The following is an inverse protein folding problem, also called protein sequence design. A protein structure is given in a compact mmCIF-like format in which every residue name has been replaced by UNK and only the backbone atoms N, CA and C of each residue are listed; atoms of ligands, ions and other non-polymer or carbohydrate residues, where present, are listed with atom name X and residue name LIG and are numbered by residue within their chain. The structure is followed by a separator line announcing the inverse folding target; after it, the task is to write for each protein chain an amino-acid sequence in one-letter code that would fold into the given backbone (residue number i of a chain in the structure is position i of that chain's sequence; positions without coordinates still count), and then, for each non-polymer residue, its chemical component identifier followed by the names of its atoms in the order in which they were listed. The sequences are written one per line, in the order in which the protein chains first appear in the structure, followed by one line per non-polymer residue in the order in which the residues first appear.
data_IF_812952362602
#
_entry.id   IF_812952362602
#
_cell.length_a   1.000
_cell.length_b   1.000
_cell.length_c   1.000
_cell.angle_alpha   90.00
_cell.angle_beta   90.00
_cell.angle_gamma   90.00
#
_symmetry.space_group_name_H-M   'P 1'
#
loop_
_entity.id
_entity.type
_entity.pdbx_description
1 polymer ?
#
# COMPACT_ATOMS: atom_id res chain seq x y z
N UNK A 1 1.48 23.02 -8.52
CA UNK A 1 0.38 23.62 -8.11
C UNK A 1 -1.16 22.90 -8.49
N UNK A 2 -0.85 23.00 -10.40
CA UNK A 2 -2.19 22.43 -10.53
C UNK A 2 -3.07 21.25 -10.36
N UNK A 3 -1.79 20.33 -10.14
CA UNK A 3 -2.03 18.74 -10.26
C UNK A 3 -2.36 18.48 -8.92
N UNK A 4 -2.37 19.31 -7.81
CA UNK A 4 -2.85 19.36 -6.22
C UNK A 4 -4.25 19.60 -6.57
N UNK A 5 -4.54 20.88 -6.81
CA UNK A 5 -5.94 20.90 -7.34
C UNK A 5 -6.81 19.91 -8.24
N UNK A 6 -6.36 19.13 -8.88
CA UNK A 6 -6.81 18.28 -9.79
C UNK A 6 -6.85 16.95 -8.77
N UNK A 7 -6.24 16.51 -7.92
CA UNK A 7 -6.44 15.66 -6.77
C UNK A 7 -7.47 15.87 -6.33
N UNK A 8 -7.42 17.44 -5.52
CA UNK A 8 -8.37 17.71 -4.71
C UNK A 8 -10.02 18.10 -4.93
N UNK A 9 -9.74 17.94 -6.26
CA UNK A 9 -11.08 18.83 -6.98
C UNK A 9 -11.96 16.71 -7.68
N UNK A 10 -11.04 15.97 -7.59
CA UNK A 10 -11.50 14.74 -7.66
C UNK A 10 -11.91 13.97 -6.52
N UNK A 11 -11.40 14.36 -5.21
CA UNK A 11 -11.65 13.81 -4.06
C UNK A 11 -12.57 14.83 -3.23
N UNK A 12 -12.75 15.86 -3.58
CA UNK A 12 -13.92 16.54 -3.07
C UNK A 12 -15.70 15.64 -3.67
N UNK A 13 -15.62 15.70 -5.12
CA UNK A 13 -16.18 14.91 -5.69
C UNK A 13 -16.68 13.54 -5.41
N UNK A 14 -15.44 13.25 -5.44
CA UNK A 14 -15.72 11.45 -4.45
C UNK A 14 -16.65 11.50 -3.22
N UNK A 15 -16.42 12.78 -2.01
CA UNK A 15 -16.54 12.88 -0.65
C UNK A 15 -18.26 13.61 -0.63
N UNK A 16 -18.49 14.13 -1.66
CA UNK A 16 -19.63 14.84 -1.87
C UNK A 16 -21.01 13.83 -2.34
N UNK A 17 -20.87 12.43 -2.59
CA UNK A 17 -21.23 11.09 -2.72
C UNK A 17 -21.47 10.54 -1.62
N UNK A 18 -22.60 9.48 -1.26
CA UNK A 18 -22.87 8.79 -0.36
C UNK A 18 -21.80 7.62 -0.10
N UNK A 19 -21.12 7.26 0.89
CA UNK A 19 -20.29 5.98 0.86
C UNK A 19 -20.93 4.70 0.62
N UNK A 20 -20.59 4.07 -0.01
CA UNK A 20 -20.48 2.87 -0.71
C UNK A 20 -21.69 1.51 0.49
N UNK A 21 -22.20 0.82 0.16
CA UNK A 21 -23.00 0.35 1.04
C UNK A 21 -22.46 -1.13 1.26
N UNK A 22 -21.81 -2.07 2.16
CA UNK A 22 -21.50 -2.80 2.47
C UNK A 22 -22.23 -4.21 3.02
N UNK A 23 -21.79 -5.30 1.99
CA UNK A 23 -23.09 -6.50 2.90
C UNK A 23 -21.91 -7.46 3.25
N UNK A 24 -22.15 -7.72 4.01
CA UNK A 24 -21.17 -8.91 4.47
C UNK A 24 -21.92 -10.40 3.78
N UNK A 25 -21.07 -11.07 3.46
CA UNK A 25 -21.06 -12.27 2.50
C UNK A 25 -20.84 -13.78 3.89
N UNK A 26 -21.28 -14.36 3.87
CA UNK A 26 -21.34 -15.71 5.72
C UNK A 26 -20.88 -16.30 5.13
N UNK A 27 -19.75 -16.64 3.81
CA UNK A 27 -19.11 -17.45 3.51
C UNK A 27 -17.87 -17.30 2.64
N UNK A 28 -17.00 -17.91 2.15
CA UNK A 28 -16.01 -17.66 0.86
C UNK A 28 -16.74 -18.78 0.41
N UNK A 29 -16.64 -18.19 -0.95
CA UNK A 29 -16.54 -18.98 -2.51
C UNK A 29 -15.71 -19.89 -2.30
N UNK A 30 -16.32 -21.03 -3.15
CA UNK A 30 -15.55 -22.27 -3.75
C UNK A 30 -14.01 -21.95 -4.64
N UNK A 31 -14.81 -21.10 -5.52
CA UNK A 31 -13.51 -20.40 -6.71
C UNK A 31 -12.72 -19.50 -5.92
N UNK A 32 -12.74 -18.53 -5.06
CA UNK A 32 -11.95 -17.73 -4.19
C UNK A 32 -11.36 -18.15 -3.24
N UNK A 33 -11.76 -19.61 -2.85
CA UNK A 33 -10.70 -20.67 -1.83
C UNK A 33 -10.20 -20.91 -2.33
N UNK A 34 -10.53 -21.60 -3.98
CA UNK A 34 -9.48 -22.67 -4.57
C UNK A 34 -8.09 -21.60 -5.24
N UNK A 35 -8.44 -20.80 -5.59
CA UNK A 35 -7.34 -19.01 -6.27
C UNK A 35 -6.86 -19.15 -4.72
N UNK A 36 -6.91 -18.81 -3.86
CA UNK A 36 -6.25 -18.31 -2.56
C UNK A 36 -5.59 -19.58 -2.49
N UNK A 37 -5.48 -20.82 -2.60
CA UNK A 37 -4.85 -22.01 -2.09
C UNK A 37 -3.61 -22.06 -3.26
N UNK A 38 -4.27 -21.64 -4.21
CA UNK A 38 -3.01 -21.76 -5.63
C UNK A 38 -2.08 -20.88 -5.32
N UNK A 39 -2.56 -19.06 -5.46
CA UNK A 39 -1.63 -18.41 -4.92
C UNK A 39 -0.82 -18.35 -3.69
N UNK A 40 -1.09 -18.51 -2.99
CA UNK A 40 -0.48 -18.96 -1.30
C UNK A 40 0.43 -19.89 -1.15
N UNK A 41 0.24 -20.95 -1.70
CA UNK A 41 1.33 -21.83 -2.57
C UNK A 41 2.28 -21.98 -3.16
N UNK A 42 2.02 -20.89 -3.97
CA UNK A 42 3.16 -20.82 -5.21
C UNK A 42 4.14 -20.06 -4.23
N UNK A 43 5.22 -20.24 -4.88
CA UNK A 43 6.91 -19.56 -4.27
C UNK A 43 6.32 -17.74 -4.98
N UNK A 44 6.74 -17.26 -4.42
CA UNK A 44 6.77 -15.64 -4.56
C UNK A 44 7.91 -15.10 -4.32
N UNK A 45 8.62 -14.50 -5.70
CA UNK A 45 9.87 -13.64 -5.54
C UNK A 45 9.94 -12.31 -4.36
N UNK A 46 8.44 -12.13 -4.38
CA UNK A 46 7.47 -10.73 -3.55
C UNK A 46 7.54 -11.19 -2.23
N UNK A 47 7.27 -12.15 -1.56
CA UNK A 47 6.79 -13.17 -0.54
C UNK A 47 7.35 -13.84 -0.23
N UNK A 48 8.60 -14.38 -0.45
CA UNK A 48 9.85 -15.63 0.06
C UNK A 48 9.76 -15.77 2.06
N UNK A 49 8.98 -14.56 2.72
CA UNK A 49 9.48 -15.13 4.10
C UNK A 49 7.88 -16.09 3.98
N UNK A 50 7.02 -15.73 3.20
CA UNK A 50 5.27 -16.93 3.06
C UNK A 50 4.59 -16.48 4.12
N UNK A 51 4.55 -15.09 4.33
CA UNK A 51 3.14 -14.12 5.32
C UNK A 51 2.04 -14.54 4.49
N UNK A 52 1.75 -14.34 2.95
CA UNK A 52 0.65 -15.24 2.42
C UNK A 52 0.20 -16.39 2.87
N UNK A 53 1.19 -17.76 2.97
CA UNK A 53 1.11 -19.14 3.15
C UNK A 53 1.29 -19.06 4.65
N UNK A 54 1.50 -18.21 5.49
CA UNK A 54 1.03 -18.40 6.71
C UNK A 54 -0.20 -17.66 7.44
N UNK A 55 -0.78 -16.44 6.88
CA UNK A 55 -1.92 -16.15 6.88
C UNK A 55 -3.44 -16.98 6.53
N UNK A 56 -2.83 -17.67 5.12
CA UNK A 56 -4.15 -18.48 4.88
C UNK A 56 -3.91 -20.49 5.73
N UNK A 57 -2.75 -20.87 6.43
CA UNK A 57 -2.78 -21.66 6.85
C UNK A 57 -3.71 -21.39 7.82
N UNK A 58 -3.44 -20.44 8.81
CA UNK A 58 -4.21 -20.14 9.86
C UNK A 58 -5.59 -19.87 9.49
N UNK A 59 -5.79 -19.48 8.40
CA UNK A 59 -7.56 -18.92 8.03
C UNK A 59 -8.09 -21.01 8.12
N UNK A 60 -7.14 -21.80 7.29
CA UNK A 60 -7.38 -22.71 6.91
C UNK A 60 -7.45 -23.61 8.07
N UNK A 61 -6.88 -23.34 9.69
CA UNK A 61 -6.46 -24.01 10.66
C UNK A 61 -7.81 -23.18 11.83
N UNK A 62 -8.74 -22.43 11.30
CA UNK A 62 -9.54 -21.78 11.99
C UNK A 62 -8.61 -20.79 13.45
N UNK A 63 -7.96 -20.96 13.04
CA UNK A 63 -6.98 -19.43 14.11
C UNK A 63 -6.92 -18.44 13.72
N UNK A 64 -7.14 -17.80 12.76
CA UNK A 64 -7.22 -16.67 12.17
C UNK A 64 -8.73 -16.26 11.57
N UNK A 65 -9.71 -15.17 12.11
CA UNK A 65 -10.62 -14.29 11.47
C UNK A 65 -10.76 -13.97 10.32
N UNK A 66 -11.58 -14.12 9.87
CA UNK A 66 -11.77 -13.19 8.04
C UNK A 66 -13.55 -12.61 8.66
N UNK A 67 -13.36 -12.07 7.08
CA UNK A 67 -14.89 -11.16 6.84
C UNK A 67 -14.72 -11.31 5.08
N UNK A 68 -15.49 -11.39 4.59
CA UNK A 68 -16.02 -11.03 3.03
C UNK A 68 -16.93 -9.95 3.47
N UNK A 69 -16.95 -8.60 2.00
CA UNK A 69 -17.75 -8.24 1.75
C UNK A 69 -17.81 -8.02 0.97
N UNK A 70 -19.13 -7.44 0.23
CA UNK A 70 -19.11 -6.67 -1.13
C UNK A 70 -19.99 -5.70 -1.36
N UNK A 71 -19.67 -5.07 -2.04
CA UNK A 71 -19.89 -3.79 -2.50
C UNK A 71 -20.45 -3.57 -4.12
N UNK A 72 -21.27 -2.45 -4.61
CA UNK A 72 -21.39 -1.72 -6.13
C UNK A 72 -19.97 -2.81 -6.64
N UNK A 73 -18.80 -1.75 -6.63
CA UNK A 73 -17.31 -1.81 -6.74
C UNK A 73 -16.29 -2.74 -6.57
N UNK A 74 -16.99 -3.92 -5.54
CA UNK A 74 -15.64 -4.93 -5.56
C UNK A 74 -16.21 -5.77 -4.39
N UNK A 75 -15.35 -7.09 -4.33
CA UNK A 75 -15.70 -8.04 -3.21
C UNK A 75 -14.21 -7.87 -2.02
N UNK A 76 -14.24 -7.80 -1.28
CA UNK A 76 -13.23 -8.02 -0.55
C UNK A 76 -13.23 -9.02 0.60
N UNK A 77 -12.42 -9.90 0.58
CA UNK A 77 -12.15 -11.30 1.47
C UNK A 77 -10.84 -10.90 2.23
N UNK A 78 -10.96 -10.74 3.41
CA UNK A 78 -9.84 -10.25 4.58
C UNK A 78 -9.47 -11.23 5.49
N UNK A 79 -8.87 -11.66 6.02
CA UNK A 79 -8.06 -12.53 6.79
C UNK A 79 -6.93 -11.98 7.62
N UNK A 80 -7.34 -11.90 9.01
CA UNK A 80 -6.87 -10.89 10.16
C UNK A 80 -5.67 -11.54 10.96
N UNK A 81 -4.60 -11.17 11.37
CA UNK A 81 -4.27 -11.55 12.22
C UNK A 81 -4.72 -11.76 13.68
N UNK A 82 -5.13 -10.63 14.07
CA UNK A 82 -6.00 -10.12 15.32
C UNK A 82 -7.69 -9.42 15.07
N UNK A 83 -7.88 -9.01 16.03
CA UNK A 83 -9.46 -8.26 16.39
C UNK A 83 -8.75 -6.74 16.01
N UNK A 84 -7.91 -6.15 16.49
CA UNK A 84 -7.53 -5.40 16.37
C UNK A 84 -7.43 -4.70 14.44
N UNK A 85 -7.18 -5.33 13.99
CA UNK A 85 -6.79 -4.94 12.43
C UNK A 85 -8.17 -4.47 11.83
N UNK A 86 -8.47 -3.38 11.51
CA UNK A 86 -9.94 -2.87 10.82
C UNK A 86 -9.75 -2.15 9.50
N UNK A 87 -10.73 -2.80 8.25
CA UNK A 87 -10.70 -2.03 6.92
C UNK A 87 -11.75 -0.81 7.55
N UNK A 88 -10.66 0.17 6.65
CA UNK A 88 -12.00 1.60 6.74
C UNK A 88 -12.97 1.16 5.61
N UNK A 89 -13.89 0.52 5.80
CA UNK A 89 -14.75 0.00 4.78
C UNK A 89 -15.34 1.49 4.04
N UNK A 90 -16.04 2.52 4.66
CA UNK A 90 -16.17 3.57 3.81
C UNK A 90 -14.96 4.08 2.82
N UNK A 91 -13.80 4.05 3.60
CA UNK A 91 -12.71 5.04 2.64
C UNK A 91 -12.34 3.85 1.67
N UNK A 92 -12.34 2.63 1.90
CA UNK A 92 -11.99 1.39 0.67
C UNK A 92 -13.05 1.45 -0.14
N UNK A 93 -14.52 2.02 0.28
CA UNK A 93 -15.39 1.68 -0.29
C UNK A 93 -15.46 2.78 -2.14
N UNK A 94 -14.91 4.12 -1.23
CA UNK A 94 -14.91 5.37 -2.17
C UNK A 94 -13.26 4.70 -3.21
N UNK A 95 -12.59 4.68 -2.87
CA UNK A 95 -11.40 3.79 -3.50
C UNK A 95 -12.01 2.99 -4.19
N UNK A 96 -12.34 2.13 -4.38
CA UNK A 96 -12.73 0.97 -5.18
C UNK A 96 -13.80 1.76 -6.53
N UNK A 97 -14.76 2.40 -5.77
CA UNK A 97 -15.56 3.01 -6.99
C UNK A 97 -14.70 4.42 -7.68
N UNK A 98 -13.49 5.12 -7.22
CA UNK A 98 -12.53 6.02 -8.02
C UNK A 98 -12.13 4.85 -9.11
N UNK A 99 -11.84 3.85 -8.92
CA UNK A 99 -11.35 2.66 -10.12
C UNK A 99 -12.43 1.88 -11.00
N UNK A 100 -13.48 1.99 -10.56
CA UNK A 100 -14.92 1.52 -11.15
C UNK A 100 -14.92 2.03 -12.53
N UNK A 101 -15.10 1.51 -14.01
CA UNK A 101 -15.79 1.72 -14.96
C UNK A 101 -16.83 1.52 -14.90
N UNK A 102 -17.77 2.00 -15.59
CA UNK A 102 -19.19 1.70 -16.16
C UNK A 102 -19.05 0.63 -16.84
N UNK A 103 -19.81 -0.64 -16.41
CA UNK A 103 -19.52 -2.08 -17.27
C UNK A 103 -18.36 -3.01 -17.19
N UNK A 104 -17.71 -2.65 -16.32
CA UNK A 104 -16.33 -3.51 -15.93
C UNK A 104 -16.52 -4.64 -14.94
N UNK A 105 -16.06 -5.19 -15.00
CA UNK A 105 -16.16 -6.29 -13.24
C UNK A 105 -15.46 -5.44 -12.74
N UNK A 106 -16.31 -5.63 -11.04
CA UNK A 106 -16.16 -5.22 -9.90
C UNK A 106 -14.66 -5.75 -9.64
N UNK A 107 -13.83 -5.16 -8.78
CA UNK A 107 -12.67 -5.64 -8.01
C UNK A 107 -12.78 -6.26 -7.00
N UNK A 108 -11.77 -7.51 -6.66
CA UNK A 108 -11.48 -8.45 -5.79
C UNK A 108 -10.55 -8.37 -5.20
N UNK A 109 -10.33 -8.00 -4.01
CA UNK A 109 -9.30 -7.65 -3.18
C UNK A 109 -9.26 -9.16 -2.15
N UNK A 110 -7.91 -9.30 -2.17
CA UNK A 110 -7.67 -10.54 -0.93
C UNK A 110 -6.72 -9.67 -0.05
N UNK A 111 -7.10 -9.45 1.14
CA UNK A 111 -6.54 -9.20 2.29
C UNK A 111 -5.78 -10.06 3.31
N UNK A 112 -4.43 -10.18 3.43
CA UNK A 112 -3.85 -11.55 3.84
C UNK A 112 -3.21 -10.97 5.28
N UNK A 113 -3.89 -10.43 6.13
CA UNK A 113 -3.51 -9.03 6.55
C UNK A 113 -2.11 -9.33 7.78
N UNK A 114 -0.95 -9.93 7.72
CA UNK A 114 -0.31 -10.35 8.16
C UNK A 114 0.71 -9.10 9.04
N UNK A 115 0.88 -9.46 10.38
CA UNK A 115 1.59 -8.04 11.07
C UNK A 115 3.02 -7.57 11.21
N UNK A 116 3.56 -8.36 9.94
CA UNK A 116 4.96 -7.72 10.00
C UNK A 116 5.12 -6.65 9.17
N UNK A 117 5.69 -5.31 10.21
CA UNK A 117 5.97 -4.24 9.62
C UNK A 117 7.07 -4.07 8.73
N UNK A 118 7.25 -3.15 8.02
CA UNK A 118 8.14 -3.25 6.95
C UNK A 118 9.86 -2.52 8.06
N UNK A 119 10.67 -3.50 8.14
CA UNK A 119 11.95 -2.61 8.80
C UNK A 119 12.96 -2.50 8.35
N UNK A 120 14.15 -1.86 7.91
CA UNK A 120 15.31 -2.02 7.32
C UNK A 120 16.14 -3.88 7.37
N UNK A 121 16.92 -4.37 6.89
CA UNK A 121 17.57 -5.16 7.16
C UNK A 121 18.14 -5.18 8.24
N UNK A 122 17.97 -6.08 9.25
CA UNK A 122 18.52 -6.51 10.88
C UNK A 122 20.36 -6.53 10.30
N UNK A 123 21.36 -5.70 10.52
CA UNK A 123 22.34 -5.87 10.48
C UNK A 123 22.51 -7.83 11.18
N UNK A 124 23.55 -8.62 10.78
CA UNK A 124 23.36 -9.44 11.64
C UNK A 124 24.50 -9.24 12.38
N UNK A 125 24.42 -10.74 13.62
CA UNK A 125 25.63 -10.37 14.54
C UNK A 125 26.69 -9.59 14.28
N UNK A 126 27.23 -8.64 15.42
CA UNK A 126 28.54 -7.81 15.80
C UNK A 126 29.70 -8.44 15.01
N UNK A 127 29.66 -9.23 14.40
CA UNK A 127 31.06 -10.12 13.56
C UNK A 127 30.67 -10.11 11.81
N UNK A 128 29.62 -9.78 11.51
CA UNK A 128 29.75 -9.39 9.68
C UNK A 128 30.07 -7.96 9.35
N UNK A 129 30.22 -6.94 10.82
CA UNK A 129 30.95 -5.52 10.46
C UNK A 129 32.28 -5.35 10.16
N UNK A 130 33.13 -6.33 10.38
CA UNK A 130 34.33 -6.22 9.94
C UNK A 130 35.55 -6.73 8.89
N UNK A 131 34.57 -6.69 7.64
CA UNK A 131 34.92 -6.96 6.45
C UNK A 131 35.01 -6.09 5.05
N UNK A 132 33.76 -5.16 5.08
CA UNK A 132 33.10 -4.46 3.92
C UNK A 132 32.70 -3.07 4.20
N UNK A 133 32.24 -2.45 5.08
CA UNK A 133 31.34 -1.34 5.31
C UNK A 133 30.67 -1.24 4.66
N UNK A 134 29.48 -2.89 4.19
CA UNK A 134 28.67 -2.03 3.06
C UNK A 134 27.22 -2.62 3.90
N UNK A 135 26.02 -1.53 3.67
CA UNK A 135 25.04 -2.01 4.99
C UNK A 135 24.16 -3.02 4.12
N UNK A 136 23.63 -4.07 4.55
CA UNK A 136 22.67 -5.15 4.31
C UNK A 136 21.78 -4.81 3.04
N UNK A 137 21.63 -5.24 2.00
CA UNK A 137 21.05 -5.19 1.00
C UNK A 137 18.95 -4.86 1.50
N UNK A 138 18.31 -4.07 1.27
CA UNK A 138 16.84 -4.21 1.08
C UNK A 138 16.53 -5.18 -0.07
N UNK A 139 15.61 -6.42 0.65
CA UNK A 139 14.77 -6.77 -0.60
C UNK A 139 13.51 -6.73 -0.58
N UNK A 140 12.73 -7.42 -1.60
CA UNK A 140 10.94 -7.37 -1.58
C UNK A 140 10.56 -7.98 -0.08
N UNK A 141 11.20 -8.73 0.81
CA UNK A 141 10.79 -8.78 1.84
C UNK A 141 10.64 -7.75 2.91
N UNK A 142 11.57 -6.75 2.62
CA UNK A 142 11.34 -6.11 3.50
C UNK A 142 10.10 -4.57 3.03
N UNK A 143 9.88 -4.34 2.11
CA UNK A 143 9.61 -3.45 1.22
C UNK A 143 8.15 -3.77 0.38
N UNK A 144 7.84 -4.80 -0.27
CA UNK A 144 6.57 -5.61 -0.95
C UNK A 144 5.63 -5.87 0.05
N UNK A 145 4.09 -5.30 -0.03
CA UNK A 145 3.13 -5.51 0.72
C UNK A 145 1.76 -5.89 -0.27
N UNK A 146 2.06 -5.99 -1.43
CA UNK A 146 1.30 -6.61 -2.38
C UNK A 146 1.43 -6.83 -3.90
N UNK A 147 0.30 -7.28 -4.47
CA UNK A 147 0.64 -7.50 -5.69
C UNK A 147 -0.37 -7.67 -6.75
N UNK A 148 -0.77 -7.42 -7.75
CA UNK A 148 -1.75 -7.89 -8.98
C UNK A 148 -0.94 -7.97 -9.89
N UNK A 149 -1.96 -8.85 -11.32
CA UNK A 149 -1.70 -9.30 -12.20
C UNK A 149 -1.82 -7.90 -13.38
N UNK A 150 -1.02 -7.08 -14.13
CA UNK A 150 -1.31 -5.75 -14.92
C UNK A 150 -2.88 -6.49 -15.56
N UNK A 151 -3.66 -5.32 -15.48
CA UNK A 151 -4.94 -4.96 -16.25
C UNK A 151 -5.79 -6.18 -15.54
N UNK A 152 -5.81 -6.50 -14.62
CA UNK A 152 -6.68 -7.80 -14.05
C UNK A 152 -7.21 -7.23 -12.76
N UNK A 153 -8.25 -6.86 -12.51
CA UNK A 153 -9.13 -6.22 -11.37
C UNK A 153 -9.99 -7.68 -10.55
N UNK A 154 -9.78 -9.03 -10.64
CA UNK A 154 -10.22 -9.69 -10.19
C UNK A 154 -8.83 -10.59 -9.28
N UNK A 155 -7.77 -9.82 -9.25
CA UNK A 155 -6.44 -10.47 -8.61
C UNK A 155 -6.04 -9.23 -8.25
N UNK A 156 -6.55 -8.33 -6.73
CA UNK A 156 -5.67 -7.30 -6.14
C UNK A 156 -5.47 -8.49 -4.75
N UNK A 157 -3.84 -8.83 -4.79
CA UNK A 157 -3.54 -9.15 -2.90
C UNK A 157 -2.56 -8.42 -2.94
N UNK A 158 -3.01 -8.24 -1.20
CA UNK A 158 -2.24 -7.58 -0.27
C UNK A 158 -2.15 -8.19 1.00
N UNK A 159 -1.05 -8.08 1.87
CA UNK A 159 -0.68 -9.40 2.30
C UNK A 159 0.14 -8.92 3.60
N UNK A 160 0.42 -7.45 3.88
CA UNK A 160 0.44 -7.07 5.05
C UNK A 160 -0.70 -6.02 5.57
N UNK A 161 -0.64 -6.27 6.55
CA UNK A 161 -1.57 -5.18 7.16
C UNK A 161 -1.50 -3.98 7.37
N UNK A 162 0.00 -3.26 7.63
CA UNK A 162 1.07 -2.16 8.00
C UNK A 162 0.64 -1.66 6.16
N UNK A 163 0.41 -0.08 5.88
CA UNK A 163 0.10 0.21 5.02
C UNK A 163 -0.93 -0.22 3.46
N UNK A 164 -1.58 -1.23 4.26
CA UNK A 164 -3.21 -1.60 2.94
C UNK A 164 -3.70 -0.90 2.37
N UNK A 165 -3.84 0.34 2.61
CA UNK A 165 -4.72 0.92 1.97
C UNK A 165 -3.74 2.11 0.93
N UNK A 166 -2.86 2.06 1.16
CA UNK A 166 -1.77 2.87 0.25
C UNK A 166 -1.49 1.38 -1.21
N UNK A 167 -1.27 0.24 0.13
CA UNK A 167 -1.02 -0.78 -1.32
C UNK A 167 -2.36 -1.05 -2.02
N UNK A 168 -3.25 -1.14 -1.95
CA UNK A 168 -4.83 -1.40 -2.64
C UNK A 168 -5.17 -0.15 -3.28
N UNK A 169 -4.46 0.96 -3.46
CA UNK A 169 -4.27 2.22 -4.02
C UNK A 169 -3.47 1.96 -5.15
N UNK A 170 -2.37 1.22 -4.80
CA UNK A 170 -1.20 1.40 -5.56
C UNK A 170 -1.22 0.44 -7.06
N UNK A 171 -2.18 -1.23 -6.08
CA UNK A 171 -2.56 -2.23 -6.93
C UNK A 171 -3.76 -2.25 -7.43
N UNK A 172 -4.43 -0.78 -7.01
CA UNK A 172 -5.46 -0.58 -8.28
C UNK A 172 -5.26 -0.16 -9.56
N UNK A 173 -3.80 0.85 -9.45
CA UNK A 173 -3.54 1.38 -11.22
C UNK A 173 -2.93 0.26 -11.78
N UNK A 174 -1.95 -0.71 -11.00
CA UNK A 174 -1.88 -2.00 -12.20
C UNK A 174 -2.95 -2.22 -12.81
N UNK A 175 -4.19 -3.13 -12.04
CA UNK A 175 -5.78 -3.71 -12.22
C UNK A 175 -5.54 -3.25 -13.36
N UNK A 176 -6.28 -1.70 -13.22
CA UNK A 176 -6.70 -0.86 -14.17
C UNK A 176 -5.92 -0.14 -15.10
N UNK A 177 -4.94 -0.61 -15.47
CA UNK A 177 -4.25 -0.61 -16.84
C UNK A 177 -3.75 0.71 -17.09
N UNK A 178 -3.50 1.60 -15.51
CA UNK A 178 -2.48 2.95 -15.71
C UNK A 178 -1.41 2.99 -15.79
N UNK A 179 -0.99 1.77 -16.02
CA UNK A 179 0.31 1.91 -16.06
C UNK A 179 1.33 2.62 -17.53
N UNK A 180 2.12 3.84 -17.85
CA UNK A 180 2.79 3.78 -18.66
C UNK A 180 3.84 3.01 -18.96
N UNK A 181 3.29 1.80 -19.74
CA UNK A 181 3.96 0.91 -20.21
C UNK A 181 5.29 0.66 -21.39
N UNK A 182 5.32 2.45 -21.60
CA UNK A 182 6.32 2.73 -22.47
C UNK A 182 7.73 3.06 -21.37
N UNK A 183 7.68 3.44 -19.97
CA UNK A 183 8.49 3.36 -19.41
C UNK A 183 8.92 2.19 -18.53
N UNK A 184 10.11 1.62 -18.38
CA UNK A 184 10.85 0.57 -17.91
C UNK A 184 10.19 0.66 -16.19
N UNK A 185 10.42 -1.00 -16.13
CA UNK A 185 9.58 -2.04 -14.88
C UNK A 185 9.90 -0.49 -13.58
N UNK A 186 11.02 -0.15 -13.45
CA UNK A 186 11.46 0.63 -11.88
C UNK A 186 11.00 2.43 -12.31
N UNK A 187 10.58 2.66 -13.20
CA UNK A 187 10.48 3.92 -13.53
C UNK A 187 8.69 4.13 -13.29
N UNK A 188 8.09 2.86 -13.87
CA UNK A 188 6.96 2.34 -14.01
C UNK A 188 5.99 2.65 -12.43
N UNK A 189 6.82 1.53 -11.79
CA UNK A 189 6.51 1.86 -10.63
C UNK A 189 6.89 2.60 -9.20
N UNK A 190 8.07 3.33 -9.80
CA UNK A 190 8.00 4.69 -9.17
C UNK A 190 7.04 5.44 -9.24
N UNK A 191 6.30 5.79 -10.37
CA UNK A 191 5.42 6.50 -11.29
C UNK A 191 3.89 6.06 -10.24
N UNK A 192 3.57 4.98 -10.13
CA UNK A 192 2.56 4.41 -9.38
C UNK A 192 2.47 3.99 -8.20
N UNK A 193 4.19 4.64 -7.80
CA UNK A 193 4.14 4.36 -5.86
C UNK A 193 4.22 5.98 -5.65
N UNK A 194 4.24 7.06 -5.96
CA UNK A 194 4.05 8.69 -6.65
C UNK A 194 2.97 8.57 -6.29
N UNK A 195 2.24 8.45 -7.20
CA UNK A 195 0.31 8.36 -7.22
C UNK A 195 0.16 7.42 -5.99
N UNK A 196 0.41 6.60 -5.94
CA UNK A 196 -0.37 5.94 -4.68
C UNK A 196 -0.47 7.02 -3.08
N UNK A 197 0.36 7.73 -3.01
CA UNK A 197 1.09 8.21 -1.83
C UNK A 197 0.24 9.58 -2.03
N UNK A 198 0.15 10.78 -3.08
CA UNK A 198 -0.55 11.17 -3.25
C UNK A 198 -1.85 11.51 -3.27
N UNK A 199 -2.78 10.24 -4.11
CA UNK A 199 -4.12 10.14 -3.52
C UNK A 199 -4.05 9.23 -2.10
N UNK A 200 -3.68 8.57 -1.69
CA UNK A 200 -3.87 8.16 -0.29
C UNK A 200 -3.73 9.78 0.33
N UNK A 201 -3.24 10.45 0.43
CA UNK A 201 -3.11 11.86 1.33
C UNK A 201 -4.52 12.80 0.56
N UNK A 202 -4.47 12.96 -0.70
CA UNK A 202 -6.14 12.76 -1.20
C UNK A 202 -7.25 12.53 -0.16
N UNK A 203 -7.22 10.73 0.09
CA UNK A 203 -8.51 10.40 0.40
C UNK A 203 -8.20 10.21 1.86
N UNK A 204 -7.81 10.80 2.31
CA UNK A 204 -6.90 10.94 4.01
C UNK A 204 -7.56 12.18 4.48
N UNK A 205 -7.40 13.41 3.31
CA UNK A 205 -7.80 14.51 3.17
C UNK A 205 -9.36 14.64 3.50
N UNK A 206 -9.96 14.01 3.05
CA UNK A 206 -11.83 13.78 2.45
C UNK A 206 -11.87 15.33 1.55
N UNK A 207 -11.16 16.06 0.71
CA UNK A 207 -10.91 16.53 -0.02
C UNK A 207 -10.65 18.54 0.88
N UNK A 208 -10.54 18.18 2.03
CA UNK A 208 -10.32 19.58 2.76
C UNK A 208 -8.31 20.28 2.17
N UNK A 209 -8.71 21.48 1.91
CA UNK A 209 -7.21 21.73 1.06
C UNK A 209 -6.19 21.93 2.67
N UNK A 210 -6.30 22.46 3.19
CA UNK A 210 -5.60 22.50 4.61
C UNK A 210 -4.82 21.25 4.97
N UNK A 211 -5.42 20.52 5.51
CA UNK A 211 -5.51 18.57 5.71
C UNK A 211 -4.59 18.36 4.70
N UNK A 212 -5.04 18.62 3.25
CA UNK A 212 -4.25 17.85 2.39
C UNK A 212 -2.66 18.19 1.49
N UNK A 213 -2.76 19.48 1.93
CA UNK A 213 -1.39 20.19 2.15
C UNK A 213 -0.34 19.90 3.05
N UNK A 214 -0.71 19.56 4.53
CA UNK A 214 -0.26 19.39 5.73
C UNK A 214 0.28 17.40 4.97
N UNK A 215 -0.45 17.11 4.55
CA UNK A 215 -0.28 15.60 4.72
C UNK A 215 0.82 15.46 3.70
N UNK A 216 0.90 16.17 2.79
CA UNK A 216 1.53 16.46 1.35
C UNK A 216 3.05 16.93 2.48
N UNK A 217 2.80 17.45 2.93
CA UNK A 217 4.05 17.75 3.54
C UNK A 217 4.87 16.73 4.06
N UNK A 218 3.88 15.78 5.45
CA UNK A 218 4.62 15.00 6.05
C UNK A 218 4.84 14.14 5.58
N UNK A 219 4.66 13.81 4.48
CA UNK A 219 4.82 12.59 3.21
C UNK A 219 6.06 12.79 2.67
N UNK A 220 6.30 14.59 2.28
CA UNK A 220 7.86 14.97 1.80
C UNK A 220 8.86 14.44 2.45
N UNK A 221 8.37 15.28 4.03
CA UNK A 221 9.67 14.85 5.41
C UNK A 221 9.62 13.42 5.32
N UNK A 222 8.89 12.63 5.35
CA UNK A 222 9.04 11.12 5.79
C UNK A 222 9.70 10.17 4.60
N UNK A 223 9.13 10.68 3.21
CA UNK A 223 9.95 10.20 2.01
C UNK A 223 11.62 10.68 1.92
N UNK A 224 11.98 11.51 2.06
CA UNK A 224 13.20 12.27 2.46
C UNK A 224 13.90 12.03 3.53
N UNK A 225 13.94 11.88 4.54
CA UNK A 225 14.37 11.39 5.76
C UNK A 225 14.96 9.75 5.59
N UNK A 226 13.42 8.85 5.39
CA UNK A 226 13.55 7.95 4.78
C UNK A 226 14.78 7.67 3.70
N UNK A 227 14.93 8.06 2.61
CA UNK A 227 15.70 8.02 1.49
C UNK A 227 17.20 8.68 2.43
N UNK A 228 17.53 9.06 2.68
CA UNK A 228 18.74 9.42 3.47
C UNK A 228 19.26 8.31 3.94
N UNK A 229 18.69 7.31 4.78
CA UNK A 229 18.57 6.00 5.33
C UNK A 229 18.86 4.74 4.26
N UNK A 230 18.10 4.93 2.86
CA UNK A 230 17.61 3.88 2.18
C UNK A 230 19.11 4.09 1.01
N UNK A 231 19.86 5.49 0.84
CA UNK A 231 20.76 5.62 -0.11
C UNK A 231 22.21 5.03 0.39
N UNK A 232 22.08 4.44 2.18
CA UNK A 232 22.93 3.94 2.11
C UNK A 232 22.90 2.46 2.16
N UNK A 233 22.25 2.06 1.30
CA UNK A 233 21.75 0.35 1.45
C UNK A 233 21.80 0.09 -0.31
N UNK A 234 21.65 0.88 -1.27
CA UNK A 234 22.02 1.02 -2.24
C UNK A 234 23.30 0.43 -3.24
N UNK A 235 23.24 -0.27 -4.05
CA UNK A 235 24.97 -0.54 -4.62
C UNK A 235 24.94 -0.07 -5.69
N UNK A 236 23.47 0.14 -6.62
CA UNK A 236 23.60 0.57 -7.46
C UNK A 236 22.55 1.28 -7.91
N UNK A 237 22.21 2.41 -9.02
CA UNK A 237 21.47 3.16 -9.17
C UNK A 237 20.08 2.28 -9.51
N UNK A 238 19.28 2.48 -9.11
CA UNK A 238 18.10 1.98 -9.26
C UNK A 238 17.79 0.61 -9.02
N UNK A 239 18.43 0.33 -8.04
CA UNK A 239 18.43 -1.20 -7.16
C UNK A 239 16.98 -1.12 -6.76
N UNK A 240 16.45 -2.59 -6.81
CA UNK A 240 15.20 -2.85 -6.30
C UNK A 240 14.29 -1.90 -5.06
N UNK A 241 15.10 -1.50 -4.27
CA UNK A 241 14.15 -0.66 -3.56
C UNK A 241 14.08 0.60 -3.79
N UNK A 242 14.51 1.57 -4.71
CA UNK A 242 14.87 2.48 -5.49
C UNK A 242 13.69 2.77 -5.91
N UNK A 243 12.87 1.97 -6.65
CA UNK A 243 11.44 2.58 -7.44
C UNK A 243 10.70 2.32 -6.02
N UNK A 244 10.45 2.09 -4.87
CA UNK A 244 9.05 2.18 -4.01
C UNK A 244 9.72 3.70 -3.33
N UNK A 245 11.16 4.23 -3.32
CA UNK A 245 11.24 5.14 -2.42
C UNK A 245 12.12 6.47 -2.42
N UNK A 246 13.26 6.10 -3.67
CA UNK A 246 13.77 7.30 -4.14
C UNK A 246 13.39 7.48 -5.51
N UNK A 247 13.09 6.88 -6.44
CA UNK A 247 12.35 6.81 -7.84
C UNK A 247 10.93 7.78 -7.38
N UNK A 248 9.91 7.15 -6.29
CA UNK A 248 9.13 8.42 -6.62
C UNK A 248 9.38 9.93 -5.59
N UNK A 249 10.28 9.87 -5.01
CA UNK A 249 10.47 11.06 -4.65
C UNK A 249 11.40 11.99 -5.80
N UNK A 250 12.00 11.64 -6.64
CA UNK A 250 12.35 12.09 -7.80
C UNK A 250 11.35 12.24 -8.66
N UNK A 251 9.85 11.66 -8.70
CA UNK A 251 8.59 11.71 -9.76
C UNK A 251 8.26 13.03 -8.73
N UNK A 252 7.53 12.84 -7.47
CA UNK A 252 7.28 14.32 -6.61
C UNK A 252 8.20 15.35 -6.89
N UNK A 253 9.51 15.80 -6.88
CA UNK A 253 10.06 16.59 -7.97
C UNK A 253 9.91 16.95 -8.87
N UNK A 254 9.59 16.22 -9.90
CA UNK A 254 9.52 16.35 -11.26
C UNK A 254 7.78 16.95 -11.37
N UNK A 255 6.90 16.89 -10.49
CA UNK A 255 6.00 17.40 -10.76
C UNK A 255 5.64 18.40 -9.80
N UNK A 256 6.67 18.74 -9.04
CA UNK A 256 7.03 20.26 -8.06
C UNK A 256 5.79 20.15 -7.09
N UNK A 257 5.78 19.03 -6.75
CA UNK A 257 5.06 18.81 -5.02
C UNK A 257 5.74 18.82 -4.21
N UNK A 258 6.96 17.95 -4.14
CA UNK A 258 7.94 17.67 -3.48
C UNK A 258 8.20 18.83 -2.31
N UNK A 259 8.31 18.83 -1.09
CA UNK A 259 8.38 20.17 -0.07
C UNK A 259 9.43 19.85 0.65
N UNK A 260 10.26 21.01 0.67
CA UNK A 260 11.85 20.90 1.30
C UNK A 260 11.04 20.18 2.99
N UNK A 261 12.45 18.96 2.96
CA UNK A 261 12.12 18.26 4.21
C UNK A 261 12.65 18.73 4.99
N UNK A 262 11.60 18.42 7.05
CA UNK A 262 12.30 18.69 8.13
C UNK A 262 12.59 16.96 8.32
N UNK A 263 13.40 17.18 9.28
CA UNK A 263 14.06 15.81 10.00
C UNK A 263 12.91 14.69 10.85
N UNK A 264 12.36 13.88 10.32
CA UNK A 264 11.79 12.84 11.46
C UNK A 264 12.25 11.36 11.57
N UNK A 265 12.66 11.09 13.02
CA UNK A 265 13.66 10.90 13.35
C UNK A 265 12.93 9.27 13.44
N UNK A 266 11.40 8.55 13.25
CA UNK A 266 10.99 7.30 12.98
C UNK A 266 10.98 7.15 11.76
N UNK A 267 10.99 8.19 10.58
CA UNK A 267 11.56 7.45 9.21
C UNK A 267 12.31 7.25 9.05
N UNK A 268 13.72 6.95 9.54
CA UNK A 268 14.92 6.56 9.64
C UNK A 268 14.95 5.22 10.30
N UNK A 269 14.37 4.89 11.39
CA UNK A 269 13.93 3.20 11.31
C UNK A 269 13.02 2.34 11.23
N UNK A 270 12.33 2.92 9.58
CA UNK A 270 10.89 2.52 9.08
C UNK A 270 11.29 2.47 7.99
N UNK A 271 10.96 1.41 6.81
CA UNK A 271 10.86 1.06 5.62
C UNK A 271 9.23 1.39 4.99
N UNK A 272 8.49 1.85 6.08
CA UNK A 272 6.95 2.04 5.75
C UNK A 272 6.81 3.17 4.96
N UNK A 273 5.99 3.16 3.80
CA UNK A 273 6.19 4.58 2.43
C UNK A 273 5.36 5.14 2.82
N UNK A 274 4.52 5.53 4.10
CA UNK A 274 3.82 6.54 4.71
C UNK A 274 4.01 6.86 5.80
N UNK A 275 3.90 7.86 6.15
CA UNK A 275 3.99 8.35 8.03
C UNK A 275 2.54 7.46 8.41
N UNK A 276 2.23 6.98 9.66
CA UNK A 276 1.71 6.58 10.47
C UNK A 276 0.60 7.58 10.78
N UNK A 277 -0.35 6.78 10.54
CA UNK A 277 -2.15 7.92 10.45
C UNK A 277 -2.02 8.24 12.00
N UNK A 278 -2.12 9.75 12.28
CA UNK A 278 -2.60 10.30 13.20
C UNK A 278 -3.97 9.81 14.16
N UNK A 279 -3.92 9.92 15.31
CA UNK A 279 -4.94 9.70 16.38
C UNK A 279 -6.31 9.86 15.55
N UNK A 280 -6.73 11.24 15.13
CA UNK A 280 -7.42 12.20 14.68
C UNK A 280 -8.00 11.40 13.31
N UNK A 281 -6.90 10.99 12.48
CA UNK A 281 -7.09 10.07 11.25
C UNK A 281 -7.42 8.74 11.47
N UNK A 282 -7.34 8.00 12.35
CA UNK A 282 -7.40 6.76 12.91
C UNK A 282 -9.28 7.11 13.69
N UNK A 283 -9.36 7.95 14.30
CA UNK A 283 -11.08 8.52 14.72
C UNK A 283 -12.04 8.84 13.51
N UNK A 284 -11.40 9.28 12.43
CA UNK A 284 -12.43 9.80 11.65
C UNK A 284 -12.65 8.61 10.55
N UNK A 285 -11.64 7.67 10.57
CA UNK A 285 -11.97 6.45 10.00
C UNK A 285 -12.51 5.25 10.59
N UNK A 286 -12.55 5.34 11.92
CA UNK A 286 -13.46 4.62 12.52
C UNK A 286 -12.66 3.26 13.00
N UNK A 287 -10.97 3.40 12.42
CA UNK A 287 -9.89 2.04 13.14
C UNK A 287 -8.63 2.44 14.03
N UNK A 288 -8.73 1.92 15.04
CA UNK A 288 -7.44 2.26 15.69
C UNK A 288 -6.26 1.79 15.30
N UNK A 289 -6.19 1.26 14.15
CA UNK A 289 -5.09 1.03 13.33
C UNK A 289 -5.34 0.77 11.51
N UNK A 290 -5.16 1.57 10.92
CA UNK A 290 -6.04 2.31 9.61
C UNK A 290 -5.12 1.20 8.86
N UNK A 291 -5.48 0.56 8.63
CA UNK A 291 -4.54 -1.02 7.58
C UNK A 291 -4.52 0.08 6.13
#
# INVERSE_FOLDING_TARGET
MALLNAVLDVIRHEFKKKEPVWKTIPFVSQTDLAYLEEECNQSSDFDRLGARKTMFQRFKAGTAQYEVRQCEYGQVMAIYDNKEQQIPWGLWGRILRSYHERGSKEAKVFLLAHPSLREFPKSGSIHSRRMDNSYPHITPENINGGYTYHCNKQTIMVYRAEDATRVLIHELQHASCLDHMDHGVDQTEAETEAWAELLYAGFLSMGDAPLFHKLIKKQSDWMQTQNAVVQRHLKNPMDFPWRYTIGKEEVWQRWGILQPASIVKEAQDSLRLTPPPTAELKKAFGSSKIL
#
